data_IF_841442094857
#
_entry.id   IF_841442094857
#
_cell.length_a   1.000
_cell.length_b   1.000
_cell.length_c   1.000
_cell.angle_alpha   90.00
_cell.angle_beta   90.00
_cell.angle_gamma   90.00
#
_symmetry.space_group_name_H-M   'P 1'
#
loop_
_entity.id
_entity.type
_entity.pdbx_description
1 polymer ?
#
# COMPACT_ATOMS: atom_id res chain seq x y z
N UNK A 1 -26.86 8.40 38.52
CA UNK A 1 -25.81 7.98 37.71
C UNK A 1 -26.35 7.69 36.56
N UNK A 2 -25.90 8.44 35.51
CA UNK A 2 -25.62 8.15 34.18
C UNK A 2 -24.48 7.58 33.78
N UNK A 3 -24.89 6.52 32.85
CA UNK A 3 -24.05 5.05 32.51
C UNK A 3 -22.48 5.79 32.14
N UNK A 4 -21.44 5.48 32.11
CA UNK A 4 -20.57 5.64 32.02
C UNK A 4 -20.13 4.93 30.03
N UNK A 5 -21.03 4.42 29.89
CA UNK A 5 -21.42 3.97 28.12
C UNK A 5 -21.56 5.22 27.30
N UNK A 6 -22.59 6.54 27.80
CA UNK A 6 -23.01 7.38 27.03
C UNK A 6 -21.85 8.06 26.70
N UNK A 7 -20.76 8.41 27.79
CA UNK A 7 -20.07 9.60 27.44
C UNK A 7 -19.40 9.28 26.37
N UNK A 8 -18.55 7.73 25.87
CA UNK A 8 -17.88 7.23 24.97
C UNK A 8 -18.43 7.62 23.51
N UNK A 9 -19.85 7.92 23.34
CA UNK A 9 -20.28 7.87 22.02
C UNK A 9 -20.29 9.31 21.34
N UNK A 10 -19.81 10.34 22.38
CA UNK A 10 -19.49 11.67 21.89
C UNK A 10 -18.19 12.23 21.60
N UNK A 11 -17.38 11.10 21.48
CA UNK A 11 -15.28 10.97 21.33
C UNK A 11 -15.20 10.24 20.37
N UNK A 12 -15.54 10.31 19.39
CA UNK A 12 -15.30 9.79 18.40
C UNK A 12 -14.96 10.30 16.85
N UNK A 13 -13.36 11.18 16.46
CA UNK A 13 -13.45 11.50 15.57
C UNK A 13 -13.93 11.34 14.40
N UNK A 14 -14.55 11.52 13.69
CA UNK A 14 -15.14 11.24 12.10
C UNK A 14 -13.91 9.97 11.42
N UNK A 15 -12.77 10.83 11.53
CA UNK A 15 -11.19 10.34 10.85
C UNK A 15 -11.04 9.32 11.40
N UNK A 16 -11.18 8.57 12.81
CA UNK A 16 -11.13 7.81 13.14
C UNK A 16 -11.60 6.72 12.85
N UNK A 17 -13.11 6.93 12.72
CA UNK A 17 -13.88 6.08 12.12
C UNK A 17 -13.90 5.57 11.13
N UNK A 18 -13.90 6.69 9.89
CA UNK A 18 -12.84 6.54 8.49
C UNK A 18 -11.92 5.51 8.84
N UNK A 19 -11.01 5.76 9.26
CA UNK A 19 -9.49 5.40 9.34
C UNK A 19 -9.78 3.64 9.41
N UNK A 20 -10.66 3.47 10.87
CA UNK A 20 -11.02 1.84 10.93
C UNK A 20 -11.68 1.51 10.22
N UNK A 21 -12.38 1.54 9.66
CA UNK A 21 -13.36 1.04 8.00
C UNK A 21 -12.45 1.09 6.93
N UNK A 22 -11.00 1.66 6.52
CA UNK A 22 -10.59 1.56 5.85
C UNK A 22 -9.38 0.35 6.32
N UNK A 23 -8.48 0.88 7.36
CA UNK A 23 -7.72 -0.32 7.81
C UNK A 23 -8.55 -1.50 8.00
N UNK A 24 -9.58 -2.04 8.19
CA UNK A 24 -10.20 -2.88 8.32
C UNK A 24 -10.70 -3.86 6.41
N UNK A 25 -10.57 -3.58 5.73
CA UNK A 25 -10.62 -3.66 4.47
C UNK A 25 -9.35 -3.65 3.63
N UNK A 26 -8.27 -2.75 3.92
CA UNK A 26 -7.01 -3.06 3.68
C UNK A 26 -6.35 -4.33 4.16
N UNK A 27 -5.42 -4.52 3.03
CA UNK A 27 -4.85 -5.68 3.29
C UNK A 27 -3.42 -5.62 2.87
N UNK A 28 -2.18 -5.19 3.93
CA UNK A 28 -1.38 -4.87 4.06
C UNK A 28 -0.34 -5.69 3.17
N UNK A 29 0.60 -5.53 2.78
CA UNK A 29 1.52 -6.50 2.20
C UNK A 29 1.70 -7.46 2.61
N UNK A 30 2.25 -6.80 4.23
CA UNK A 30 2.94 -8.39 5.69
C UNK A 30 1.78 -9.37 5.88
N UNK A 31 0.39 -8.93 5.16
CA UNK A 31 -0.82 -9.89 5.49
C UNK A 31 -0.84 -11.23 4.49
N UNK A 32 -0.10 -10.96 3.58
CA UNK A 32 0.21 -11.81 1.91
C UNK A 32 1.64 -12.35 1.69
N UNK A 33 2.56 -11.51 2.30
CA UNK A 33 4.66 -11.60 2.17
C UNK A 33 5.27 -11.68 3.09
N UNK A 34 6.18 -12.84 3.42
CA UNK A 34 7.14 -12.39 4.03
C UNK A 34 8.25 -11.55 2.67
N UNK A 35 8.82 -10.20 3.23
CA UNK A 35 9.75 -9.22 2.63
C UNK A 35 10.96 -10.47 3.07
N UNK A 36 11.56 -10.66 1.78
CA UNK A 36 13.01 -12.23 2.40
C UNK A 36 14.02 -10.68 2.51
N UNK A 37 14.62 -9.88 1.18
CA UNK A 37 15.71 -8.68 1.25
C UNK A 37 15.19 -8.08 0.27
N UNK A 38 16.50 -7.10 -0.15
CA UNK A 38 16.40 -5.69 -1.04
C UNK A 38 16.95 -6.49 -2.22
N UNK A 39 16.42 -6.37 -3.21
CA UNK A 39 16.98 -6.57 -4.95
C UNK A 39 17.86 -5.32 -5.64
N UNK A 40 17.01 -4.25 -5.59
CA UNK A 40 17.85 -3.30 -6.40
C UNK A 40 16.82 -2.24 -6.26
N UNK A 41 17.77 -0.75 -6.80
CA UNK A 41 16.72 0.62 -6.51
C UNK A 41 17.26 1.02 -8.29
N UNK A 42 15.70 1.64 -8.60
CA UNK A 42 16.12 1.93 -10.07
C UNK A 42 15.28 3.60 -9.35
N UNK A 43 15.45 4.50 -10.76
CA UNK A 43 14.71 6.15 -10.64
C UNK A 43 13.12 5.80 -10.35
N UNK A 44 12.63 5.32 -10.58
CA UNK A 44 11.30 5.19 -10.39
C UNK A 44 10.23 3.98 -9.28
N UNK A 45 11.13 3.61 -8.38
CA UNK A 45 11.11 2.53 -7.13
C UNK A 45 12.17 1.41 -6.73
N UNK A 46 11.91 0.66 -5.72
CA UNK A 46 12.46 -0.27 -5.30
C UNK A 46 11.95 -1.94 -4.98
N UNK A 47 12.82 -2.80 -5.57
CA UNK A 47 12.25 -3.80 -5.43
C UNK A 47 12.93 -5.11 -4.23
N UNK A 48 11.91 -5.70 -3.94
CA UNK A 48 12.21 -6.36 -2.87
C UNK A 48 12.08 -8.08 -3.60
N UNK A 49 12.60 -8.67 -3.06
CA UNK A 49 12.16 -9.98 -2.91
C UNK A 49 11.11 -10.53 -1.87
N UNK A 50 10.32 -11.19 -1.70
CA UNK A 50 9.33 -12.03 -1.11
C UNK A 50 8.74 -13.14 -1.55
N UNK A 51 8.29 -14.02 -0.50
CA UNK A 51 7.58 -15.29 -0.19
C UNK A 51 6.07 -15.09 0.08
N UNK A 52 5.14 -15.57 -0.73
CA UNK A 52 4.03 -16.04 -0.24
C UNK A 52 3.93 -16.83 1.36
N UNK A 53 3.02 -16.18 2.29
CA UNK A 53 2.67 -16.69 2.67
C UNK A 53 1.67 -17.27 3.02
N UNK A 54 0.85 -17.82 1.67
CA UNK A 54 -0.27 -19.05 1.43
C UNK A 54 0.52 -20.07 0.68
N UNK A 55 1.75 -19.56 0.12
CA UNK A 55 2.34 -20.80 -1.03
C UNK A 55 3.60 -20.76 -0.83
N UNK A 56 4.44 -21.31 0.13
CA UNK A 56 5.83 -21.01 0.82
C UNK A 56 6.52 -21.59 -0.54
N UNK A 57 6.59 -21.89 -1.36
CA UNK A 57 7.09 -22.20 -2.75
C UNK A 57 7.08 -21.39 -3.50
N UNK A 58 6.17 -20.21 -3.79
CA UNK A 58 6.17 -19.47 -4.66
C UNK A 58 7.22 -18.10 -4.15
N UNK A 59 7.93 -17.54 -4.80
CA UNK A 59 8.93 -16.25 -4.89
C UNK A 59 8.20 -15.32 -6.14
N UNK A 60 8.34 -14.27 -5.01
CA UNK A 60 7.88 -12.65 -6.34
C UNK A 60 8.81 -11.74 -5.92
N UNK A 61 8.50 -11.02 -6.79
CA UNK A 61 9.15 -9.43 -6.82
C UNK A 61 8.09 -8.57 -6.72
N UNK A 62 8.45 -8.00 -5.66
CA UNK A 62 7.59 -6.23 -5.18
C UNK A 62 8.56 -5.29 -5.73
N UNK A 63 7.81 -4.39 -6.44
CA UNK A 63 8.18 -2.98 -6.98
C UNK A 63 7.46 -2.19 -5.94
N UNK A 64 8.00 -1.08 -5.11
CA UNK A 64 7.31 -0.22 -3.96
C UNK A 64 7.69 0.80 -5.34
N UNK A 65 6.91 1.61 -6.02
CA UNK A 65 6.94 2.86 -6.49
C UNK A 65 7.23 4.21 -5.26
N UNK A 66 7.99 4.86 -5.89
CA UNK A 66 9.03 6.30 -4.90
C UNK A 66 7.68 6.90 -5.45
N UNK A 67 6.80 8.07 -4.56
CA UNK A 67 6.37 9.16 -4.60
C UNK A 67 7.29 10.08 -5.49
N UNK A 68 6.86 11.05 -6.99
CA UNK A 68 7.69 11.86 -7.96
C UNK A 68 7.97 13.17 -6.68
N UNK A 69 9.03 13.43 -6.35
CA UNK A 69 9.76 14.77 -5.67
C UNK A 69 9.18 15.37 -4.45
N UNK A 70 10.43 15.39 -3.71
CA UNK A 70 10.29 15.92 -2.26
C UNK A 70 9.38 17.37 -1.66
N UNK A 71 8.29 18.52 -3.01
CA UNK A 71 8.43 19.19 -3.35
C UNK A 71 7.01 19.79 -3.98
N UNK A 72 6.48 19.04 -4.67
CA UNK A 72 4.94 18.93 -4.89
C UNK A 72 4.21 18.36 -4.09
N UNK A 73 2.58 19.16 -3.37
CA UNK A 73 1.89 18.57 -2.39
C UNK A 73 0.86 17.24 -2.68
N UNK A 74 2.18 16.47 -1.76
CA UNK A 74 2.02 15.04 -1.30
C UNK A 74 0.28 14.40 -1.81
N UNK A 75 -0.49 15.62 -1.64
CA UNK A 75 -2.14 15.11 -1.05
C UNK A 75 -2.37 14.68 -2.20
N UNK A 76 -2.34 14.78 -3.57
CA UNK A 76 -3.06 14.31 -4.73
C UNK A 76 -2.86 13.12 -5.46
N UNK A 77 -1.77 12.99 -5.88
CA UNK A 77 -1.06 12.08 -6.50
C UNK A 77 -0.57 10.62 -5.70
N UNK A 78 -1.77 10.26 -5.84
CA UNK A 78 -0.82 8.64 -5.01
C UNK A 78 -0.28 8.10 -5.89
N UNK A 79 -0.25 7.70 -7.24
CA UNK A 79 0.49 7.35 -8.20
C UNK A 79 1.41 8.07 -9.17
N UNK A 80 2.31 7.84 -9.86
CA UNK A 80 2.88 8.27 -10.98
C UNK A 80 2.19 8.02 -12.03
N UNK A 81 2.18 9.00 -13.33
CA UNK A 81 1.58 8.17 -14.67
C UNK A 81 2.62 7.40 -15.60
N UNK A 82 3.55 7.04 -14.95
CA UNK A 82 4.48 6.46 -15.57
C UNK A 82 4.46 4.76 -14.84
N UNK A 83 3.86 4.70 -13.40
CA UNK A 83 3.76 3.46 -12.60
C UNK A 83 2.30 3.20 -13.17
N UNK A 84 1.35 4.27 -13.56
CA UNK A 84 -0.19 3.55 -13.75
C UNK A 84 -0.09 2.83 -15.01
N UNK A 85 1.13 3.45 -16.09
CA UNK A 85 1.37 2.84 -17.72
C UNK A 85 1.75 1.67 -17.55
N UNK A 86 2.86 1.47 -16.21
CA UNK A 86 3.41 0.22 -15.95
C UNK A 86 2.49 -0.86 -15.50
N UNK A 87 1.59 -0.77 -14.76
CA UNK A 87 0.55 -1.77 -13.93
C UNK A 87 -0.49 -1.99 -15.49
N UNK A 88 -0.76 -1.18 -16.29
CA UNK A 88 -1.49 -1.01 -17.19
C UNK A 88 -1.11 -1.89 -18.53
N UNK A 89 0.32 -1.93 -18.51
CA UNK A 89 0.73 -3.19 -19.75
C UNK A 89 0.81 -4.79 -19.32
N UNK A 90 0.85 -4.47 -17.73
CA UNK A 90 1.51 -5.40 -17.16
C UNK A 90 0.18 -6.15 -17.08
N UNK A 91 -1.01 -5.97 -17.01
CA UNK A 91 -1.98 -6.21 -16.81
C UNK A 91 -2.78 -7.07 -18.20
N UNK A 92 -2.42 -6.23 -19.41
CA UNK A 92 -3.07 -7.24 -20.80
C UNK A 92 -1.96 -7.69 -21.05
N UNK A 93 -0.79 -8.05 -21.01
CA UNK A 93 0.45 -8.93 -21.61
C UNK A 93 0.31 -10.17 -20.65
N UNK A 94 0.04 -11.21 -21.35
CA UNK A 94 0.49 -12.77 -20.77
C UNK A 94 0.88 -13.47 -21.21
N UNK A 95 2.11 -13.68 -21.26
CA UNK A 95 2.79 -14.32 -22.00
C UNK A 95 4.64 -15.47 -21.63
N UNK A 96 5.27 -16.44 -21.32
CA UNK A 96 6.06 -17.02 -20.73
C UNK A 96 7.37 -16.10 -20.82
N UNK A 97 8.02 -15.11 -21.88
CA UNK A 97 8.72 -14.38 -22.00
C UNK A 97 8.50 -13.15 -21.46
N UNK A 98 7.41 -12.88 -20.90
CA UNK A 98 6.99 -11.34 -20.16
C UNK A 98 6.77 -11.38 -18.56
N UNK A 99 7.31 -10.37 -18.28
CA UNK A 99 7.01 -10.36 -16.93
C UNK A 99 5.90 -10.93 -16.55
N UNK A 100 5.01 -11.48 -15.70
CA UNK A 100 3.50 -11.23 -15.55
C UNK A 100 2.99 -10.39 -14.25
N UNK A 101 2.12 -9.99 -14.24
CA UNK A 101 1.65 -8.88 -12.88
C UNK A 101 0.98 -10.04 -11.82
N UNK A 102 1.10 -10.17 -10.77
CA UNK A 102 0.51 -11.19 -9.96
C UNK A 102 -0.89 -10.32 -9.34
N UNK A 103 -0.01 -9.32 -8.44
CA UNK A 103 -1.20 -8.12 -8.10
C UNK A 103 -0.91 -7.11 -7.66
N UNK A 104 -1.51 -5.65 -7.45
CA UNK A 104 -1.25 -4.37 -7.03
C UNK A 104 -2.08 -4.02 -5.67
N UNK A 105 -0.66 -3.81 -4.57
CA UNK A 105 -1.28 -3.64 -3.45
C UNK A 105 -1.29 -2.10 -3.09
N UNK A 106 -2.08 -1.50 -2.58
CA UNK A 106 -1.95 0.28 -2.68
C UNK A 106 -2.07 0.10 -0.75
N UNK A 107 -0.37 0.34 -0.32
CA UNK A 107 -0.25 0.57 1.40
C UNK A 107 -0.31 2.39 1.04
N UNK A 108 -0.99 2.55 1.99
CA UNK A 108 -0.95 4.17 3.00
C UNK A 108 -0.32 3.87 3.99
N UNK A 109 0.70 4.76 4.18
CA UNK A 109 1.46 5.33 5.62
C UNK A 109 0.42 6.01 5.49
N UNK A 110 -0.72 5.86 6.83
CA UNK A 110 -1.62 7.08 7.33
C UNK A 110 -0.37 7.61 8.25
N UNK A 111 -0.08 8.97 7.99
CA UNK A 111 0.23 9.66 9.55
C UNK A 111 0.04 9.54 10.43
N UNK A 112 0.62 9.28 11.51
CA UNK A 112 0.20 8.79 13.19
C UNK A 112 -0.48 10.10 13.67
N UNK A 113 0.06 11.28 13.27
CA UNK A 113 -0.19 12.32 13.72
C UNK A 113 -1.55 13.37 12.13
N UNK A 114 -2.44 14.00 13.60
CA UNK A 114 -3.17 14.90 12.24
C UNK A 114 -2.28 16.40 12.36
N UNK A 115 -2.66 16.71 11.18
CA UNK A 115 -1.70 18.21 10.49
C UNK A 115 -2.00 19.09 11.69
N UNK A 116 -1.04 19.46 12.51
CA UNK A 116 -1.42 20.52 13.23
C UNK A 116 -0.83 21.62 12.56
N UNK A 117 -1.84 22.51 12.73
CA UNK A 117 -2.12 23.97 11.98
C UNK A 117 -1.43 25.09 12.60
#
# INVERSE_FOLDING_TARGET
MLDERSAKALQQDPMQIYRNKWNQNHRSVSSKYDILGFISSGTYGRVYKAQSLENPTNLYAIKKFKPDKEGEVVTYTILSQSAIREIALNREIDHENVVALKEVILEVDIPEEPCRK
#
